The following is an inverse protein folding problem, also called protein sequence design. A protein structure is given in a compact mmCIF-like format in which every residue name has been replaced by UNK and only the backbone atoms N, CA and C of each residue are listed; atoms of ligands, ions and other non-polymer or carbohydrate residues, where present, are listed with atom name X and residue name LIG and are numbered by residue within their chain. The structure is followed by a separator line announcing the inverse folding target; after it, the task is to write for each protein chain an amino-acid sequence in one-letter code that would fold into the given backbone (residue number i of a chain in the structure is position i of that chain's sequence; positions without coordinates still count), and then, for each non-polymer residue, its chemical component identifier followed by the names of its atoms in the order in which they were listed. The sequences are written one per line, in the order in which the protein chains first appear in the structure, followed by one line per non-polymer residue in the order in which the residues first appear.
data_IF_425547831024
#
_entry.id   IF_425547831024
#
_cell.length_a   1.000
_cell.length_b   1.000
_cell.length_c   1.000
_cell.angle_alpha   90.00
_cell.angle_beta   90.00
_cell.angle_gamma   90.00
#
_symmetry.space_group_name_H-M   'P 1'
#
loop_
_entity.id
_entity.type
_entity.pdbx_description
1 polymer ?
#
# COMPACT_ATOMS: atom_id res chain seq x y z
N UNK A 1 -32.20 -12.31 44.74
CA UNK A 1 -30.63 -11.25 44.35
C UNK A 1 -31.74 -10.40 43.62
N UNK A 2 -32.21 -9.20 44.07
CA UNK A 2 -32.69 -8.22 43.49
C UNK A 2 -32.17 -7.52 42.69
N UNK A 3 -32.67 -7.01 41.69
CA UNK A 3 -31.92 -6.66 40.17
C UNK A 3 -32.47 -5.25 39.96
N UNK A 4 -31.58 -4.10 40.26
CA UNK A 4 -32.11 -2.76 40.42
C UNK A 4 -32.36 -2.02 38.55
N UNK A 5 -33.54 -1.66 38.27
CA UNK A 5 -33.54 -1.23 37.27
C UNK A 5 -32.79 0.12 36.37
N UNK A 6 -32.37 0.21 35.54
CA UNK A 6 -31.29 1.55 35.01
C UNK A 6 -32.37 2.45 34.58
N UNK A 7 -32.77 3.78 34.51
CA UNK A 7 -33.23 4.81 34.08
C UNK A 7 -32.54 5.37 33.59
N UNK A 8 -33.26 5.04 31.98
CA UNK A 8 -32.64 6.41 30.91
C UNK A 8 -33.74 7.58 31.06
N UNK A 9 -32.59 8.21 30.78
CA UNK A 9 -32.76 9.56 31.10
C UNK A 9 -33.38 10.14 29.80
N UNK A 10 -34.76 10.57 29.17
CA UNK A 10 -35.00 11.16 27.81
C UNK A 10 -34.05 12.63 27.49
N UNK A 11 -34.08 12.85 26.50
CA UNK A 11 -33.80 14.23 25.51
C UNK A 11 -34.80 15.18 25.66
N UNK A 12 -34.81 16.52 26.40
CA UNK A 12 -35.86 17.14 25.84
C UNK A 12 -35.79 18.10 25.20
N UNK A 13 -35.84 18.62 24.25
CA UNK A 13 -35.94 19.68 23.15
C UNK A 13 -36.80 20.58 23.66
N UNK A 14 -36.41 22.07 23.58
CA UNK A 14 -37.20 23.27 23.78
C UNK A 14 -36.42 24.24 22.36
N UNK A 15 -37.72 24.23 21.49
CA UNK A 15 -37.65 25.54 20.60
C UNK A 15 -37.91 27.12 21.30
N UNK A 16 -37.50 28.11 21.16
CA UNK A 16 -38.48 29.17 20.87
C UNK A 16 -36.93 30.27 20.66
N UNK A 17 -36.95 30.86 19.12
CA UNK A 17 -37.41 32.05 19.47
C UNK A 17 -37.05 32.69 17.85
N UNK A 18 -38.55 32.97 17.11
CA UNK A 18 -38.61 33.49 16.04
C UNK A 18 -37.87 35.32 15.75
N UNK A 19 -37.84 35.64 15.38
CA UNK A 19 -38.11 37.57 15.03
C UNK A 19 -37.77 37.68 13.68
N UNK A 20 -39.14 38.20 13.13
CA UNK A 20 -39.97 38.10 11.85
C UNK A 20 -38.76 38.90 10.85
N UNK A 21 -39.60 38.67 9.16
CA UNK A 21 -38.91 39.25 8.22
C UNK A 21 -39.20 41.15 7.94
N UNK A 22 -38.23 41.32 7.17
CA UNK A 22 -38.13 41.40 5.52
C UNK A 22 -37.04 42.80 4.83
N UNK A 23 -37.48 42.89 3.14
CA UNK A 23 -36.52 42.34 2.50
C UNK A 23 -35.67 43.89 2.02
N UNK A 24 -34.43 43.30 1.13
CA UNK A 24 -34.47 44.05 0.01
C UNK A 24 -33.29 44.89 -0.21
N UNK A 25 -32.33 44.42 -1.35
CA UNK A 25 -31.81 45.04 -2.53
C UNK A 25 -30.60 44.03 -3.28
N UNK A 26 -31.21 44.84 -4.47
CA UNK A 26 -30.27 43.59 -5.71
C UNK A 26 -29.22 45.32 -6.42
N UNK A 27 -28.11 44.58 -6.95
CA UNK A 27 -27.38 45.60 -7.87
C UNK A 27 -25.89 44.19 -8.05
N UNK A 28 -26.24 43.47 -9.46
CA UNK A 28 -25.81 44.16 -10.70
C UNK A 28 -24.28 45.21 -10.49
N UNK A 29 -23.38 45.23 -10.79
CA UNK A 29 -22.41 44.58 -12.55
C UNK A 29 -20.79 44.33 -11.96
N UNK A 30 -20.24 43.79 -12.75
CA UNK A 30 -19.86 43.63 -14.22
C UNK A 30 -18.63 43.61 -14.39
N UNK A 31 -17.92 43.17 -15.53
CA UNK A 31 -16.48 43.57 -16.02
C UNK A 31 -14.90 43.92 -15.59
N UNK A 32 -13.96 43.65 -16.31
CA UNK A 32 -13.18 43.32 -16.83
C UNK A 32 -11.74 43.61 -16.91
N UNK A 33 -10.59 42.63 -17.49
CA UNK A 33 -9.30 42.93 -17.92
C UNK A 33 -8.25 43.52 -16.81
N UNK A 34 -7.40 42.96 -16.74
CA UNK A 34 -6.25 42.80 -17.27
C UNK A 34 -4.58 43.16 -16.51
N UNK A 35 -3.33 42.75 -16.45
CA UNK A 35 -2.27 43.23 -16.62
C UNK A 35 -1.42 43.83 -15.74
N UNK A 36 -0.60 43.34 -15.13
CA UNK A 36 0.91 43.47 -15.27
C UNK A 36 2.26 42.94 -13.93
N UNK A 37 2.61 42.37 -14.13
CA UNK A 37 4.49 42.01 -13.54
C UNK A 37 4.83 42.39 -12.41
N UNK A 38 5.80 41.13 -11.65
CA UNK A 38 6.59 41.39 -11.39
C UNK A 38 7.03 41.78 -9.97
N UNK A 39 7.86 40.46 -8.99
CA UNK A 39 7.93 39.74 -8.14
C UNK A 39 8.40 39.88 -6.71
N UNK A 40 7.33 38.72 -6.03
CA UNK A 40 7.87 38.84 -4.28
C UNK A 40 8.19 36.97 -4.20
N UNK A 41 9.15 36.68 -3.13
CA UNK A 41 9.60 35.94 -2.67
C UNK A 41 9.59 36.69 -1.20
N UNK A 42 9.83 35.46 -0.24
CA UNK A 42 8.74 34.64 0.37
C UNK A 42 8.83 34.65 1.51
N UNK A 43 7.80 34.49 2.94
CA UNK A 43 7.53 34.23 4.12
C UNK A 43 6.04 34.32 4.55
N UNK A 44 5.48 33.65 4.22
CA UNK A 44 4.52 33.53 5.45
C UNK A 44 3.82 32.06 5.77
N UNK A 45 4.46 30.66 6.18
CA UNK A 45 4.50 29.42 6.79
C UNK A 45 5.20 29.63 8.08
N UNK A 46 5.21 30.64 8.57
CA UNK A 46 5.72 31.08 10.10
C UNK A 46 5.12 31.37 11.73
N UNK A 47 4.05 31.95 10.73
CA UNK A 47 3.32 32.75 11.66
C UNK A 47 1.99 31.82 12.34
N UNK A 48 1.76 30.29 11.79
CA UNK A 48 0.70 29.10 12.25
C UNK A 48 0.80 28.63 13.68
N UNK A 49 2.35 28.36 14.27
CA UNK A 49 1.93 27.85 15.12
C UNK A 49 1.96 28.59 16.50
N UNK A 50 2.25 30.10 16.35
CA UNK A 50 1.78 30.96 17.82
C UNK A 50 -0.02 30.95 17.74
N UNK A 51 -0.29 30.80 16.55
CA UNK A 51 -1.68 31.10 16.91
C UNK A 51 -2.36 29.86 17.60
N UNK A 52 -1.85 28.79 17.66
CA UNK A 52 -2.33 27.39 18.09
C UNK A 52 -2.33 27.84 19.86
N UNK A 53 -1.98 28.48 20.28
CA UNK A 53 -1.00 28.73 21.73
C UNK A 53 -1.53 29.94 22.46
N UNK A 54 -3.04 30.53 21.90
CA UNK A 54 -3.50 31.51 22.31
C UNK A 54 -5.25 31.05 22.50
N UNK A 55 -5.66 29.25 23.20
CA UNK A 55 -6.78 29.19 23.38
C UNK A 55 -6.76 29.23 25.27
N UNK A 56 -7.78 29.07 26.06
CA UNK A 56 -8.06 29.31 27.10
C UNK A 56 -8.02 27.74 27.61
N UNK A 57 -7.09 27.48 28.32
CA UNK A 57 -6.89 26.58 29.51
C UNK A 57 -7.20 24.85 29.09
N UNK A 58 -6.12 24.40 28.38
CA UNK A 58 -5.71 23.18 28.60
C UNK A 58 -4.47 22.93 29.35
N UNK A 59 -5.21 21.90 30.78
CA UNK A 59 -4.26 21.75 31.55
C UNK A 59 -3.00 20.49 31.06
N UNK A 60 -1.95 21.60 30.80
CA UNK A 60 -0.25 20.89 30.08
C UNK A 60 -0.11 19.74 31.22
N UNK A 61 -0.01 18.79 30.81
CA UNK A 61 0.84 17.83 31.94
C UNK A 61 1.76 18.29 32.23
N UNK A 62 2.58 17.91 33.25
CA UNK A 62 4.09 17.92 34.05
C UNK A 62 5.08 17.44 32.82
N UNK A 63 4.57 16.19 32.01
CA UNK A 63 5.72 15.75 30.94
C UNK A 63 5.43 16.89 29.26
N UNK A 64 4.57 17.35 29.20
CA UNK A 64 4.41 18.25 28.47
C UNK A 64 5.63 19.74 28.29
N UNK A 65 4.92 19.66 29.98
CA UNK A 65 6.00 21.12 30.09
C UNK A 65 7.58 20.78 30.38
N UNK A 66 8.21 19.45 29.84
CA UNK A 66 9.42 19.44 30.07
C UNK A 66 10.44 20.05 28.70
N UNK A 67 11.30 20.61 29.33
CA UNK A 67 12.46 20.98 27.57
C UNK A 67 12.18 19.65 26.74
N UNK A 68 12.48 20.06 25.55
CA UNK A 68 12.55 19.52 23.96
C UNK A 68 13.72 18.54 24.16
N UNK A 69 14.54 18.40 24.57
CA UNK A 69 15.75 17.61 25.05
C UNK A 69 15.39 16.62 26.37
N UNK A 70 15.02 16.76 27.35
CA UNK A 70 14.38 16.09 28.21
C UNK A 70 13.40 14.71 27.63
N UNK A 71 12.64 15.64 26.97
CA UNK A 71 11.60 14.04 26.65
C UNK A 71 11.70 13.80 25.25
N UNK A 72 13.08 14.40 24.63
CA UNK A 72 13.70 13.33 23.24
C UNK A 72 14.57 12.50 24.60
N UNK A 73 15.48 12.72 25.43
CA UNK A 73 15.83 11.43 26.23
C UNK A 73 14.96 10.34 26.69
N UNK A 74 13.91 10.70 26.57
CA UNK A 74 13.16 9.92 27.45
C UNK A 74 12.41 8.94 26.41
N UNK A 75 12.29 9.52 25.63
CA UNK A 75 11.64 9.02 23.98
C UNK A 75 13.53 7.73 23.85
N UNK A 76 14.39 8.34 23.39
CA UNK A 76 15.55 7.79 23.47
C UNK A 76 15.57 6.58 24.31
N UNK A 77 15.17 6.66 25.55
CA UNK A 77 15.04 5.06 26.62
C UNK A 77 14.09 4.15 26.45
N UNK A 78 12.81 4.88 26.33
CA UNK A 78 11.88 3.60 26.10
C UNK A 78 11.26 3.29 24.64
N UNK A 79 11.86 4.34 23.71
CA UNK A 79 11.43 4.21 22.32
C UNK A 79 9.52 3.57 22.28
N UNK A 80 8.97 4.16 23.21
CA UNK A 80 7.86 3.91 23.20
C UNK A 80 6.98 4.57 21.96
N UNK A 81 6.17 4.16 21.06
CA UNK A 81 5.66 4.74 19.98
C UNK A 81 4.08 5.47 20.43
N UNK A 82 3.48 4.83 21.09
CA UNK A 82 2.42 5.59 22.28
C UNK A 82 2.67 6.81 22.95
N UNK A 83 4.09 7.19 23.13
CA UNK A 83 4.69 8.44 23.86
C UNK A 83 4.24 9.89 22.50
N UNK A 84 4.67 9.71 21.90
CA UNK A 84 4.36 10.86 20.90
C UNK A 84 2.99 11.50 20.21
N UNK A 85 2.03 9.89 20.51
CA UNK A 85 0.44 9.92 20.50
C UNK A 85 -0.80 10.23 21.27
N UNK A 86 0.12 10.08 22.45
CA UNK A 86 -0.44 10.76 23.89
C UNK A 86 -0.95 11.90 23.78
N UNK A 87 -0.03 12.99 23.05
CA UNK A 87 -0.04 14.20 22.85
C UNK A 87 0.49 15.17 21.79
N UNK A 88 -0.51 16.27 21.24
CA UNK A 88 0.04 16.79 20.29
C UNK A 88 1.26 17.71 20.47
N UNK A 89 1.58 17.66 21.60
CA UNK A 89 2.63 18.99 22.04
C UNK A 89 4.04 17.92 22.22
N UNK A 90 4.17 16.80 22.68
CA UNK A 90 4.79 15.99 22.48
C UNK A 90 5.12 15.63 20.90
N UNK A 91 4.31 15.07 20.35
CA UNK A 91 4.40 14.67 19.26
C UNK A 91 5.26 15.42 18.49
N UNK A 92 5.15 16.94 18.79
CA UNK A 92 5.83 18.11 17.88
C UNK A 92 6.93 18.16 18.45
N UNK A 93 7.13 17.92 19.49
CA UNK A 93 8.69 17.85 20.20
C UNK A 93 9.62 17.21 20.06
N UNK A 94 9.47 15.75 19.75
CA UNK A 94 9.93 14.62 19.39
C UNK A 94 9.76 14.35 17.68
N UNK A 95 9.16 15.60 16.54
CA UNK A 95 9.35 15.45 15.60
C UNK A 95 10.56 15.91 15.13
N UNK A 96 11.80 15.22 15.35
CA UNK A 96 12.70 15.68 14.91
C UNK A 96 13.68 14.29 14.05
N UNK A 97 14.32 14.67 13.16
CA UNK A 97 15.15 14.16 12.23
C UNK A 97 16.14 12.92 12.74
N UNK A 98 16.35 13.10 13.87
CA UNK A 98 17.58 13.15 14.73
C UNK A 98 17.00 11.59 15.28
N UNK A 99 15.95 11.66 16.24
CA UNK A 99 14.88 10.56 16.63
C UNK A 99 14.43 9.76 15.98
N UNK A 100 14.17 10.42 14.60
CA UNK A 100 13.37 9.16 13.25
C UNK A 100 14.70 8.45 13.14
N UNK A 101 15.90 8.84 12.76
CA UNK A 101 17.13 7.99 12.78
C UNK A 101 17.17 7.17 13.51
N UNK A 102 17.40 7.62 14.85
CA UNK A 102 17.86 7.07 15.73
C UNK A 102 16.61 5.60 16.07
N UNK A 103 15.32 5.92 15.83
CA UNK A 103 14.22 4.75 15.93
C UNK A 103 14.04 3.80 15.30
N UNK A 104 14.78 4.83 13.35
CA UNK A 104 14.68 3.45 12.80
C UNK A 104 16.00 2.04 12.98
N UNK A 105 17.09 3.01 13.35
CA UNK A 105 18.45 2.05 13.57
C UNK A 105 17.86 1.77 14.66
N UNK A 106 17.79 1.72 15.22
CA UNK A 106 17.29 0.81 16.60
C UNK A 106 16.41 -0.81 16.22
N UNK A 107 15.67 -0.35 14.99
CA UNK A 107 14.86 -1.33 15.05
C UNK A 107 15.29 -2.12 13.63
N UNK A 108 15.88 -1.38 12.78
CA UNK A 108 15.86 -2.64 11.20
C UNK A 108 17.86 -2.77 10.87
N UNK A 109 18.58 -1.77 11.87
CA UNK A 109 19.97 -1.81 11.87
C UNK A 109 20.33 -3.36 11.60
N UNK A 110 19.90 -4.13 13.00
CA UNK A 110 20.20 -5.60 13.05
C UNK A 110 20.02 -6.74 11.80
N UNK A 111 18.56 -6.17 11.32
CA UNK A 111 18.14 -7.03 9.91
C UNK A 111 19.25 -6.53 8.71
N UNK A 112 19.33 -5.21 8.85
CA UNK A 112 20.83 -4.66 7.79
C UNK A 112 22.09 -5.41 7.74
N UNK A 113 22.38 -5.21 8.71
CA UNK A 113 23.75 -6.06 9.35
C UNK A 113 23.48 -7.34 9.02
N UNK A 114 22.47 -8.27 9.06
CA UNK A 114 22.45 -9.80 8.53
C UNK A 114 22.64 -10.04 7.27
N UNK A 115 21.82 -8.68 6.18
CA UNK A 115 21.86 -8.76 5.23
C UNK A 115 23.77 -8.29 4.41
N UNK A 116 24.48 -8.47 5.21
CA UNK A 116 26.11 -7.82 4.77
C UNK A 116 26.41 -9.25 4.87
N UNK A 117 27.40 -9.93 3.87
CA UNK A 117 28.35 -11.03 3.94
C UNK A 117 29.22 -11.24 5.30
N UNK A 118 28.83 -10.91 6.83
CA UNK A 118 29.82 -11.32 7.82
C UNK A 118 29.40 -12.47 8.77
N UNK A 119 30.60 -13.31 8.90
CA UNK A 119 30.57 -14.61 9.78
C UNK A 119 30.10 -14.51 11.37
N UNK A 120 29.18 -15.80 11.96
CA UNK A 120 28.74 -15.46 12.98
C UNK A 120 27.18 -15.60 13.16
N UNK A 121 26.64 -16.45 13.49
CA UNK A 121 25.28 -16.69 13.02
C UNK A 121 24.24 -17.08 14.44
N UNK A 122 25.44 -17.41 15.63
CA UNK A 122 24.75 -17.73 16.18
C UNK A 122 24.61 -16.82 17.59
N UNK A 123 24.38 -15.73 17.74
CA UNK A 123 23.92 -14.77 18.68
C UNK A 123 22.84 -14.30 17.93
N UNK A 124 22.52 -14.34 16.75
CA UNK A 124 21.63 -13.10 15.69
C UNK A 124 20.08 -13.39 16.18
N UNK A 125 19.42 -14.84 16.58
CA UNK A 125 18.46 -15.04 16.51
C UNK A 125 17.56 -14.15 17.67
N UNK A 126 18.17 -14.49 19.24
CA UNK A 126 17.19 -13.66 20.25
C UNK A 126 17.00 -12.65 19.85
N UNK A 127 17.52 -11.15 19.15
CA UNK A 127 17.35 -10.14 19.04
C UNK A 127 16.22 -10.03 17.71
N UNK A 128 16.48 -11.14 17.19
CA UNK A 128 14.96 -11.19 15.82
C UNK A 128 13.56 -10.93 16.02
N UNK A 129 13.46 -11.60 17.13
CA UNK A 129 11.83 -11.55 17.59
C UNK A 129 11.49 -10.42 18.15
N UNK A 130 12.79 -9.40 18.67
CA UNK A 130 12.05 -8.35 19.41
C UNK A 130 12.11 -7.28 18.52
N UNK A 131 12.76 -7.74 17.25
CA UNK A 131 13.07 -6.43 15.99
C UNK A 131 12.20 -6.41 15.90
N UNK A 132 11.49 -7.59 15.24
CA UNK A 132 10.10 -8.11 14.34
C UNK A 132 9.15 -6.96 14.92
N UNK A 133 8.45 -7.14 16.75
CA UNK A 133 7.69 -6.47 16.77
C UNK A 133 7.70 -4.78 16.81
N UNK A 134 9.20 -4.13 17.42
CA UNK A 134 9.49 -3.01 16.80
C UNK A 134 9.49 -2.84 15.32
N UNK A 135 9.99 -3.39 14.47
CA UNK A 135 9.97 -3.22 12.82
C UNK A 135 8.64 -3.16 12.47
N UNK A 136 7.50 -3.58 12.84
CA UNK A 136 5.87 -3.42 12.68
C UNK A 136 5.47 -2.17 13.23
N UNK A 137 5.62 -2.09 14.70
CA UNK A 137 5.15 -0.54 14.98
C UNK A 137 5.76 0.44 14.58
N UNK A 138 7.15 0.50 14.13
CA UNK A 138 7.52 1.93 13.13
C UNK A 138 6.89 1.82 11.51
N UNK A 139 6.33 0.45 11.29
CA UNK A 139 6.08 0.59 9.57
C UNK A 139 4.78 1.27 9.99
N UNK A 140 4.08 1.27 11.31
CA UNK A 140 2.49 1.16 11.26
C UNK A 140 2.40 3.09 11.36
N UNK A 141 3.50 3.29 11.51
CA UNK A 141 3.84 5.28 11.54
C UNK A 141 3.64 5.71 9.85
N UNK A 142 3.03 6.89 9.74
CA UNK A 142 2.83 7.34 8.26
C UNK A 142 4.22 8.15 7.84
N UNK A 143 4.86 8.81 8.61
CA UNK A 143 6.02 9.13 8.20
C UNK A 143 7.05 7.86 8.34
N UNK A 144 7.13 6.37 8.53
CA UNK A 144 8.34 5.63 9.08
C UNK A 144 8.92 5.32 7.48
N UNK A 145 7.58 5.05 6.83
CA UNK A 145 8.34 4.82 5.72
C UNK A 145 8.98 5.14 4.00
N UNK A 146 8.74 6.70 4.23
CA UNK A 146 9.89 7.70 3.78
C UNK A 146 11.21 7.85 4.82
N UNK A 147 10.90 8.23 5.80
CA UNK A 147 12.25 7.90 6.53
C UNK A 147 13.08 6.84 6.61
N UNK A 148 12.34 5.37 6.57
CA UNK A 148 13.55 4.21 6.40
C UNK A 148 14.39 4.36 5.15
N UNK A 149 13.43 4.54 4.02
CA UNK A 149 13.89 4.48 2.64
C UNK A 149 15.16 5.50 2.95
N UNK A 150 15.17 6.74 3.41
CA UNK A 150 16.42 8.02 3.25
C UNK A 150 17.21 7.05 4.13
N UNK A 151 16.80 6.84 5.72
CA UNK A 151 18.14 6.08 6.75
C UNK A 151 18.89 4.97 6.18
N UNK A 152 18.16 4.06 5.49
CA UNK A 152 18.77 3.24 4.72
C UNK A 152 19.64 3.28 4.16
N UNK A 153 19.62 4.06 2.84
CA UNK A 153 20.42 4.90 2.41
C UNK A 153 21.88 5.53 2.52
N UNK A 154 21.38 5.91 3.64
CA UNK A 154 23.06 6.69 4.33
C UNK A 154 23.79 5.92 5.14
N UNK A 155 23.10 4.61 5.91
CA UNK A 155 23.44 3.64 6.36
C UNK A 155 24.57 2.67 5.34
N UNK A 156 23.55 2.28 4.36
CA UNK A 156 24.52 1.84 3.48
C UNK A 156 25.83 2.32 2.81
N UNK A 157 25.91 3.87 2.48
CA UNK A 157 26.91 4.57 2.43
C UNK A 157 27.99 4.89 3.38
N UNK A 158 27.84 4.99 4.52
CA UNK A 158 28.21 5.26 5.87
C UNK A 158 29.32 3.60 5.99
N UNK A 159 28.10 2.50 5.45
CA UNK A 159 29.20 1.11 5.85
C UNK A 159 29.70 0.52 4.73
N UNK A 160 29.24 0.78 3.63
CA UNK A 160 29.94 0.05 2.58
C UNK A 160 30.90 0.07 1.84
N UNK A 161 32.04 -0.14 1.91
CA UNK A 161 33.35 0.09 1.21
C UNK A 161 33.26 0.19 -0.32
N UNK A 162 32.12 -1.06 -0.95
CA UNK A 162 31.74 -1.04 -1.68
C UNK A 162 30.41 -0.86 -2.67
N UNK A 163 30.23 -0.04 -3.97
CA UNK A 163 28.72 0.42 -4.24
C UNK A 163 28.04 -0.76 -4.12
N UNK A 164 26.88 -0.13 -3.32
CA UNK A 164 25.75 -1.50 -2.94
C UNK A 164 25.48 -1.91 -4.90
N UNK A 165 25.32 -3.59 -4.73
CA UNK A 165 25.10 -3.98 -5.85
C UNK A 165 23.53 -3.46 -5.97
N UNK A 166 23.01 -3.12 -7.05
CA UNK A 166 21.65 -2.24 -6.95
C UNK A 166 20.80 -3.60 -6.88
N UNK A 167 19.65 -3.45 -6.15
CA UNK A 167 18.83 -3.93 -6.48
C UNK A 167 18.27 -4.82 -7.31
N UNK A 168 18.65 -6.40 -7.55
CA UNK A 168 18.21 -6.90 -9.08
C UNK A 168 17.69 -6.05 -9.56
N UNK A 169 18.47 -5.46 -10.29
CA UNK A 169 18.20 -4.52 -11.95
C UNK A 169 17.99 -5.40 -12.94
N UNK A 170 18.44 -6.32 -13.33
CA UNK A 170 18.13 -7.66 -13.81
C UNK A 170 16.95 -7.83 -14.66
N UNK A 171 15.69 -8.02 -13.70
CA UNK A 171 14.49 -7.90 -13.90
C UNK A 171 13.64 -7.01 -14.05
N UNK A 172 13.63 -5.85 -13.23
CA UNK A 172 13.28 -3.99 -13.78
C UNK A 172 13.50 -3.82 -15.29
N UNK A 173 14.51 -3.84 -15.74
CA UNK A 173 14.69 -4.11 -17.10
C UNK A 173 13.73 -4.32 -18.27
N UNK A 174 13.70 -5.73 -18.15
CA UNK A 174 11.98 -6.04 -18.58
C UNK A 174 10.72 -5.50 -18.37
N UNK A 175 10.42 -5.08 -17.48
CA UNK A 175 9.53 -4.64 -16.84
C UNK A 175 9.50 -3.24 -17.86
N UNK A 176 10.53 -2.28 -17.62
CA UNK A 176 10.66 -1.15 -18.06
C UNK A 176 10.34 -1.48 -19.64
N UNK A 177 11.44 -2.03 -20.18
CA UNK A 177 11.22 -2.45 -21.47
C UNK A 177 9.92 -2.37 -21.89
N UNK A 178 8.77 -3.84 -21.33
CA UNK A 178 7.28 -3.81 -21.39
C UNK A 178 6.61 -2.69 -21.64
N UNK A 179 7.14 -1.90 -20.60
CA UNK A 179 6.31 -0.13 -20.36
C UNK A 179 6.25 0.47 -21.49
N UNK A 180 7.90 0.41 -21.62
CA UNK A 180 7.94 1.97 -22.82
C UNK A 180 7.58 1.37 -24.21
N UNK A 181 7.46 -0.52 -24.30
CA UNK A 181 6.97 -0.69 -25.99
C UNK A 181 5.63 -0.31 -25.60
N UNK A 182 4.90 -0.91 -24.53
CA UNK A 182 3.07 -0.53 -24.54
C UNK A 182 3.03 0.93 -24.99
N UNK A 183 3.67 1.74 -24.76
CA UNK A 183 3.62 3.01 -24.95
C UNK A 183 3.62 3.73 -25.90
N UNK A 184 4.62 2.98 -26.91
CA UNK A 184 5.17 2.96 -28.47
C UNK A 184 4.03 2.57 -29.11
N UNK A 185 3.06 2.98 -29.87
CA UNK A 185 2.64 1.95 -30.78
C UNK A 185 3.44 1.02 -31.96
N UNK A 186 3.62 -0.01 -31.54
CA UNK A 186 4.26 -0.84 -33.22
C UNK A 186 5.77 -1.39 -33.59
N UNK A 187 6.43 -2.00 -32.54
CA UNK A 187 7.68 -1.74 -32.74
C UNK A 187 7.76 -3.67 -32.30
N UNK A 188 7.98 -4.47 -33.25
CA UNK A 188 8.60 -5.93 -33.21
C UNK A 188 9.30 -6.80 -32.06
N UNK A 189 9.14 -7.21 -31.82
CA UNK A 189 9.63 -8.28 -30.35
C UNK A 189 10.74 -8.82 -31.01
N UNK A 190 11.71 -8.80 -31.87
CA UNK A 190 12.95 -9.00 -32.51
C UNK A 190 13.84 -8.84 -32.44
N UNK A 191 14.56 -7.67 -32.39
CA UNK A 191 15.67 -6.94 -32.21
C UNK A 191 16.75 -7.21 -31.01
N UNK A 192 17.92 -7.81 -31.65
CA UNK A 192 18.71 -7.99 -30.55
C UNK A 192 19.40 -6.73 -29.41
N UNK A 193 20.21 -7.52 -28.70
CA UNK A 193 20.77 -6.74 -27.50
C UNK A 193 21.48 -5.65 -27.88
N UNK A 194 22.03 -5.52 -29.24
CA UNK A 194 23.17 -4.43 -29.48
C UNK A 194 23.19 -3.11 -29.07
N UNK A 195 22.21 -2.39 -28.72
CA UNK A 195 21.68 -1.02 -28.43
C UNK A 195 22.19 -0.46 -27.13
N UNK A 196 22.72 -1.57 -26.16
CA UNK A 196 23.37 -1.75 -25.17
C UNK A 196 24.23 -0.52 -24.34
N UNK A 197 24.93 0.52 -25.41
CA UNK A 197 25.42 1.29 -25.38
C UNK A 197 25.59 2.91 -24.54
N UNK A 198 24.14 2.84 -24.17
CA UNK A 198 23.29 4.47 -24.04
C UNK A 198 22.28 4.52 -22.81
N UNK A 199 22.90 3.29 -21.65
CA UNK A 199 21.72 3.59 -20.73
C UNK A 199 22.18 4.79 -19.98
N UNK A 200 21.39 6.10 -19.90
CA UNK A 200 21.45 6.96 -18.88
C UNK A 200 22.34 6.32 -17.35
N UNK A 201 22.27 7.21 -16.23
CA UNK A 201 23.34 6.91 -15.41
C UNK A 201 22.50 6.40 -14.33
N UNK A 202 22.84 5.43 -13.96
CA UNK A 202 21.82 4.73 -13.19
C UNK A 202 21.48 5.55 -11.72
N UNK A 203 20.04 5.74 -12.05
CA UNK A 203 19.33 6.43 -11.04
C UNK A 203 19.10 5.44 -9.66
N UNK A 204 19.63 6.37 -8.55
CA UNK A 204 19.77 5.54 -7.45
C UNK A 204 18.62 4.68 -6.92
N UNK A 205 18.84 3.99 -6.63
CA UNK A 205 17.70 2.46 -6.31
C UNK A 205 17.02 2.99 -4.88
N UNK A 206 17.75 3.58 -4.76
CA UNK A 206 17.05 4.09 -2.73
C UNK A 206 16.89 5.45 -3.02
N UNK A 207 16.97 6.14 -3.80
CA UNK A 207 15.87 7.74 -4.06
C UNK A 207 14.30 7.22 -3.88
N UNK A 208 14.00 8.16 -2.84
CA UNK A 208 12.44 8.63 -2.97
C UNK A 208 11.40 8.43 -4.44
N UNK A 209 12.79 8.87 -5.16
CA UNK A 209 12.07 9.33 -6.68
C UNK A 209 11.96 7.91 -7.40
N UNK A 210 12.88 7.11 -7.27
CA UNK A 210 12.78 6.07 -7.88
C UNK A 210 12.34 5.10 -7.07
N UNK A 211 11.33 4.70 -6.03
CA UNK A 211 10.20 4.49 -5.15
C UNK A 211 9.34 4.88 -5.91
N UNK A 212 9.05 5.95 -6.02
CA UNK A 212 7.68 6.53 -6.81
C UNK A 212 7.35 6.46 -8.12
N UNK A 213 8.74 5.65 -9.32
CA UNK A 213 8.82 5.45 -10.01
C UNK A 213 8.29 4.09 -10.67
N UNK A 214 8.80 3.16 -9.66
CA UNK A 214 8.57 1.83 -9.57
C UNK A 214 7.09 1.67 -9.02
N UNK A 215 6.60 2.63 -8.46
CA UNK A 215 4.66 2.66 -8.29
C UNK A 215 4.08 3.15 -9.20
N UNK A 216 4.68 4.23 -9.97
CA UNK A 216 3.94 4.40 -11.14
C UNK A 216 3.82 3.19 -12.11
N UNK A 217 4.85 3.14 -12.16
CA UNK A 217 4.93 1.23 -13.09
C UNK A 217 4.00 0.52 -12.93
N UNK A 218 4.06 -0.02 -11.59
CA UNK A 218 3.21 -0.85 -11.33
C UNK A 218 1.76 -0.38 -11.11
N UNK A 219 1.48 1.13 -10.82
CA UNK A 219 -0.21 1.26 -11.57
C UNK A 219 -0.32 1.41 -13.00
N UNK A 220 0.25 1.90 -13.98
CA UNK A 220 -0.04 1.62 -15.38
C UNK A 220 -0.24 0.26 -15.73
N UNK A 221 0.90 -0.81 -14.77
CA UNK A 221 0.24 -2.47 -15.33
C UNK A 221 -1.06 -2.47 -14.59
N UNK A 222 -1.66 -2.12 -13.93
CA UNK A 222 -2.89 -2.30 -13.24
C UNK A 222 -4.31 -1.51 -13.58
N UNK A 223 -3.68 -0.58 -14.98
CA UNK A 223 -4.31 0.11 -15.90
C UNK A 223 -5.13 -0.78 -17.27
N UNK A 224 -4.08 -1.76 -17.59
CA UNK A 224 -3.86 -2.19 -18.73
C UNK A 224 -5.38 -3.51 -18.79
N UNK A 225 -6.30 -3.21 -19.68
CA UNK A 225 -7.25 -3.94 -19.87
C UNK A 225 -6.71 -5.20 -21.02
N UNK A 226 -5.59 -5.07 -21.39
CA UNK A 226 -5.57 -5.84 -22.60
C UNK A 226 -3.77 -6.26 -22.61
N UNK A 227 -3.19 -7.24 -23.05
CA UNK A 227 -1.68 -7.48 -23.06
C UNK A 227 -1.02 -7.19 -21.57
N UNK A 228 -1.88 -7.98 -20.64
CA UNK A 228 -1.71 -7.90 -19.43
C UNK A 228 -0.25 -9.28 -19.37
N UNK A 229 1.30 -8.27 -18.73
CA UNK A 229 2.25 -9.09 -18.51
C UNK A 229 2.19 -10.08 -17.85
N UNK A 230 2.63 -11.48 -18.07
CA UNK A 230 2.85 -12.68 -17.18
C UNK A 230 3.12 -12.23 -15.47
N UNK A 231 2.89 -12.42 -14.77
CA UNK A 231 3.42 -12.63 -13.12
C UNK A 231 4.92 -13.00 -13.35
N UNK A 232 5.17 -13.52 -13.66
CA UNK A 232 6.75 -13.88 -14.04
C UNK A 232 7.85 -12.98 -14.84
N UNK A 233 6.91 -11.94 -15.63
CA UNK A 233 7.27 -10.93 -15.96
C UNK A 233 7.00 -9.59 -15.26
N UNK A 234 6.02 -9.50 -13.68
CA UNK A 234 6.02 -8.64 -13.38
C UNK A 234 6.81 -8.87 -11.48
N UNK A 235 8.04 -8.56 -12.06
CA UNK A 235 8.99 -9.19 -10.78
C UNK A 235 9.50 -7.51 -10.33
N UNK A 236 8.51 -7.09 -9.48
CA UNK A 236 9.46 -6.41 -8.53
C UNK A 236 9.80 -7.30 -7.42
N UNK A 237 11.17 -7.70 -7.19
CA UNK A 237 12.11 -8.21 -6.52
C UNK A 237 11.76 -7.98 -4.71
N UNK A 238 11.27 -9.02 -3.19
CA UNK A 238 11.75 -8.01 -2.26
C UNK A 238 12.94 -7.80 -2.13
N UNK A 239 13.09 -6.87 -1.30
CA UNK A 239 14.53 -6.58 -0.58
C UNK A 239 14.46 -6.97 1.10
N UNK A 240 15.49 -7.15 1.58
CA UNK A 240 15.74 -7.91 2.62
C UNK A 240 16.04 -7.02 3.83
N UNK A 241 15.45 -5.38 3.50
CA UNK A 241 15.47 -4.10 4.51
C UNK A 241 14.93 -4.39 5.61
N UNK A 242 13.95 -5.58 5.52
CA UNK A 242 12.79 -5.66 6.69
C UNK A 242 12.43 -6.78 6.84
N UNK A 243 12.75 -7.17 8.38
CA UNK A 243 13.02 -8.79 8.68
C UNK A 243 11.67 -9.78 8.01
N UNK A 244 11.33 -10.92 7.90
CA UNK A 244 10.67 -11.78 6.98
C UNK A 244 9.36 -11.73 7.70
N UNK A 245 8.96 -11.09 9.50
CA UNK A 245 8.51 -11.08 9.88
C UNK A 245 7.54 -10.17 10.50
N UNK A 246 7.87 -9.14 10.04
CA UNK A 246 7.61 -7.72 9.91
C UNK A 246 5.78 -7.87 9.47
N UNK A 247 4.67 -6.88 10.19
CA UNK A 247 3.63 -7.59 10.15
C UNK A 247 3.09 -6.26 9.09
N UNK A 248 2.65 -6.57 8.17
CA UNK A 248 1.65 -5.56 7.50
C UNK A 248 0.34 -4.94 8.03
N UNK A 249 0.56 -3.64 7.91
CA UNK A 249 -1.18 -3.21 9.04
C UNK A 249 -2.36 -3.59 8.57
N UNK A 250 -3.39 -4.10 9.55
CA UNK A 250 -4.71 -4.54 9.16
C UNK A 250 -5.47 -3.43 8.42
N UNK A 251 -4.90 -2.48 8.57
CA UNK A 251 -5.70 -1.27 7.73
C UNK A 251 -5.83 -1.15 6.07
N UNK A 252 -4.22 -1.84 5.87
CA UNK A 252 -3.63 -1.76 4.43
C UNK A 252 -4.15 -2.68 3.62
N UNK A 253 -4.47 -3.67 4.55
CA UNK A 253 -5.20 -5.76 4.49
C UNK A 253 -6.60 -5.36 3.75
N UNK A 254 -7.70 -4.87 4.83
CA UNK A 254 -8.70 -4.82 4.67
C UNK A 254 -9.33 -3.49 3.79
N UNK A 255 -8.33 -3.10 3.66
CA UNK A 255 -9.62 -1.73 2.91
C UNK A 255 -10.64 -1.03 3.31
N UNK A 256 -11.26 -0.17 2.86
CA UNK A 256 -11.32 0.33 1.74
C UNK A 256 -9.64 0.93 1.06
N UNK A 257 -9.24 1.21 0.18
CA UNK A 257 -7.68 1.63 -0.39
C UNK A 257 -8.38 3.42 -0.85
N UNK A 258 -7.32 3.91 -0.41
CA UNK A 258 -6.77 5.31 -0.85
C UNK A 258 -5.27 4.83 -1.84
N UNK A 259 -5.14 5.40 -2.52
CA UNK A 259 -4.19 5.63 -3.80
C UNK A 259 -2.56 5.95 -2.92
N UNK A 260 -2.65 6.36 -1.65
CA UNK A 260 -1.81 6.75 -0.68
C UNK A 260 -1.77 5.77 0.20
N UNK A 261 -2.86 4.71 0.60
CA UNK A 261 -2.66 3.24 1.07
C UNK A 261 -1.83 2.37 0.33
N UNK A 262 -2.28 2.44 -1.21
CA UNK A 262 -2.04 1.35 -2.02
C UNK A 262 -0.44 1.89 -2.15
N UNK A 263 0.00 3.26 -2.26
CA UNK A 263 1.74 3.46 -2.51
C UNK A 263 2.39 2.99 -1.22
N UNK A 264 1.74 3.11 -0.12
CA UNK A 264 2.12 2.60 1.61
C UNK A 264 2.53 1.06 1.25
N UNK A 265 1.16 0.16 1.09
CA UNK A 265 1.53 -1.01 1.17
C UNK A 265 2.40 -1.73 -0.02
N UNK A 266 2.49 -1.14 -1.07
CA UNK A 266 3.50 -1.65 -2.62
C UNK A 266 4.91 -1.28 -1.73
N UNK A 267 5.17 -0.10 -0.45
CA UNK A 267 6.31 0.09 -0.18
C UNK A 267 7.20 -1.02 0.55
N UNK A 268 5.95 -1.21 1.98
CA UNK A 268 6.03 -2.15 2.75
C UNK A 268 6.02 -3.66 2.40
N UNK A 269 5.52 -4.27 1.30
CA UNK A 269 6.05 -5.30 0.45
C UNK A 269 7.26 -5.95 0.00
N UNK A 270 7.74 -4.43 -1.00
CA UNK A 270 8.74 -4.47 -1.66
C UNK A 270 10.00 -4.06 -0.54
N UNK A 271 10.06 -3.59 0.82
CA UNK A 271 10.81 -3.32 1.52
C UNK A 271 11.41 -5.02 2.08
N UNK A 272 10.52 -6.08 2.23
CA UNK A 272 10.28 -7.25 2.97
C UNK A 272 9.18 -7.76 3.88
N UNK A 273 8.63 -7.03 4.08
CA UNK A 273 7.21 -7.62 4.86
C UNK A 273 6.41 -8.52 4.23
N UNK A 274 5.99 -9.67 4.56
CA UNK A 274 5.36 -10.93 4.41
C UNK A 274 4.34 -11.20 5.62
N UNK A 275 3.44 -11.59 4.69
CA UNK A 275 2.60 -12.92 5.67
C UNK A 275 3.56 -14.46 5.76
N UNK A 276 3.68 -14.76 6.34
CA UNK A 276 4.42 -15.71 7.21
C UNK A 276 3.37 -17.00 6.97
N UNK A 277 2.48 -16.84 7.89
CA UNK A 277 1.75 -18.09 8.29
C UNK A 277 0.06 -17.37 7.66
N UNK A 278 -0.35 -18.00 6.76
CA UNK A 278 -1.19 -18.09 6.28
C UNK A 278 -3.14 -18.33 7.38
N UNK A 279 -2.41 -19.25 8.25
CA UNK A 279 -3.08 -20.49 8.65
C UNK A 279 -3.66 -19.35 10.11
N UNK A 280 -2.91 -17.89 10.30
CA UNK A 280 -3.04 -17.05 11.38
C UNK A 280 -4.59 -16.05 10.82
N UNK A 281 -4.32 -15.45 11.90
CA UNK A 281 -5.69 -14.42 11.87
C UNK A 281 -5.40 -13.50 10.89
N UNK A 282 -3.80 -13.06 10.71
CA UNK A 282 -3.41 -12.14 9.65
C UNK A 282 -3.85 -13.04 8.07
N UNK A 283 -3.56 -14.19 7.45
CA UNK A 283 -4.08 -14.80 6.74
C UNK A 283 -5.75 -14.55 6.46
N UNK A 284 -6.40 -14.61 7.55
CA UNK A 284 -7.97 -14.83 6.73
C UNK A 284 -8.37 -13.14 7.29
N UNK A 285 -7.73 -12.16 7.39
CA UNK A 285 -7.59 -10.66 7.30
C UNK A 285 -7.06 -10.40 5.84
N UNK A 286 -6.00 -10.96 5.70
CA UNK A 286 -5.98 -10.49 4.10
C UNK A 286 -7.07 -11.11 2.83
N UNK A 287 -7.10 -12.80 3.71
CA UNK A 287 -8.50 -13.35 3.14
C UNK A 287 -9.90 -12.19 2.80
N UNK A 288 -10.11 -11.86 3.93
CA UNK A 288 -10.93 -10.43 3.68
C UNK A 288 -10.99 -9.49 2.85
N UNK A 289 -9.47 -9.07 3.07
CA UNK A 289 -9.08 -8.13 2.30
C UNK A 289 -9.42 -8.47 0.61
N UNK A 290 -8.77 -9.67 0.40
CA UNK A 290 -9.09 -9.72 -0.95
C UNK A 290 -10.36 -9.64 -1.31
N UNK A 291 -11.36 -10.83 -0.83
CA UNK A 291 -12.61 -10.25 -0.81
C UNK A 291 -13.18 -8.84 -1.01
N UNK A 292 -12.67 -7.98 -0.19
CA UNK A 292 -13.38 -6.78 -0.22
C UNK A 292 -12.10 -6.25 -2.03
N UNK A 293 -11.51 -6.20 -2.11
CA UNK A 293 -10.27 -5.87 -3.35
C UNK A 293 -11.42 -6.21 -4.57
N UNK A 294 -11.94 -7.72 -4.65
CA UNK A 294 -13.21 -7.96 -5.66
C UNK A 294 -14.36 -7.38 -5.76
N UNK A 295 -14.99 -7.24 -4.09
CA UNK A 295 -15.82 -6.54 -4.11
C UNK A 295 -16.31 -4.96 -4.87
N UNK A 296 -14.88 -4.48 -4.51
CA UNK A 296 -14.95 -3.16 -5.20
C UNK A 296 -14.46 -3.22 -6.68
N UNK A 297 -13.73 -3.91 -6.88
CA UNK A 297 -13.13 -4.39 -8.04
C UNK A 297 -11.65 -3.73 -8.52
N UNK A 298 -10.91 -3.44 -7.39
CA UNK A 298 -9.37 -2.85 -7.32
C UNK A 298 -8.57 -3.65 -7.75
N UNK A 299 -7.91 -3.36 -8.66
CA UNK A 299 -7.19 -4.56 -9.81
C UNK A 299 -5.27 -4.07 -8.15
N UNK A 300 -5.18 -2.79 -8.19
CA UNK A 300 -4.19 -2.59 -7.69
C UNK A 300 -4.13 -3.37 -5.95
N UNK A 301 -5.45 -3.49 -5.71
CA UNK A 301 -5.16 -4.15 -3.98
C UNK A 301 -5.01 -5.39 -4.62
N UNK A 302 -5.77 -6.08 -5.28
CA UNK A 302 -5.88 -7.34 -5.65
C UNK A 302 -4.36 -7.78 -5.77
N UNK A 303 -3.47 -7.09 -6.57
CA UNK A 303 -1.84 -7.35 -6.93
C UNK A 303 -1.33 -7.45 -6.04
N UNK A 304 -1.07 -6.41 -4.79
CA UNK A 304 -0.63 -6.25 -3.39
C UNK A 304 -0.71 -6.80 -2.47
N UNK A 305 -2.04 -7.39 -2.36
CA UNK A 305 -2.42 -8.58 -1.55
C UNK A 305 -2.25 -10.42 -1.54
N UNK A 306 -2.19 -10.42 -3.39
CA UNK A 306 -1.62 -11.67 -3.89
C UNK A 306 0.13 -11.14 -3.75
N UNK A 307 0.55 -10.44 -3.75
CA UNK A 307 1.72 -10.15 -3.91
C UNK A 307 2.65 -10.34 -2.17
N UNK A 308 1.91 -9.67 -1.62
CA UNK A 308 2.14 -9.92 0.06
C UNK A 308 1.99 -11.75 0.82
N UNK A 309 1.31 -12.19 0.18
CA UNK A 309 1.58 -13.82 -0.08
C UNK A 309 2.82 -14.45 -0.08
N UNK A 310 4.13 -14.35 -0.50
CA UNK A 310 5.24 -14.61 -1.00
C UNK A 310 4.80 -15.45 -2.45
N UNK A 311 4.26 -15.17 -2.83
CA UNK A 311 3.26 -15.33 -4.73
C UNK A 311 4.62 -15.85 -5.45
N UNK A 312 6.18 -15.39 -5.20
CA UNK A 312 7.30 -15.99 -6.03
C UNK A 312 7.93 -17.22 -5.42
N UNK A 313 8.07 -17.23 -3.95
CA UNK A 313 8.66 -18.33 -3.80
C UNK A 313 7.27 -19.85 -4.68
N UNK A 314 8.94 -20.27 -5.17
CA UNK A 314 8.08 -21.80 -5.85
C UNK A 314 7.50 -22.62 -5.62
N UNK A 315 6.99 -22.02 -3.90
CA UNK A 315 6.18 -22.98 -3.59
C UNK A 315 4.18 -22.41 -4.45
N UNK A 316 4.23 -23.24 -5.31
CA UNK A 316 2.95 -23.25 -6.37
C UNK A 316 2.38 -23.85 -5.57
N UNK A 317 1.94 -23.69 -3.52
CA UNK A 317 1.24 -23.68 -3.19
C UNK A 317 -0.31 -22.86 -3.19
N UNK A 318 -0.35 -21.87 -3.55
CA UNK A 318 -1.61 -21.02 -3.17
C UNK A 318 -2.92 -21.84 -3.74
N UNK A 319 -2.19 -22.17 -5.09
CA UNK A 319 -3.20 -22.56 -5.75
C UNK A 319 -3.50 -24.78 -5.70
N UNK A 320 -2.20 -25.32 -5.29
CA UNK A 320 -2.10 -26.51 -5.28
C UNK A 320 -2.34 -26.98 -3.70
N UNK A 321 -2.36 -26.57 -2.67
CA UNK A 321 -2.77 -27.42 -1.65
C UNK A 321 -3.35 -26.32 -0.56
N UNK A 322 -4.57 -26.71 -0.31
CA UNK A 322 -5.60 -26.34 0.22
C UNK A 322 -6.43 -25.03 0.57
N UNK A 323 -5.44 -24.00 -0.43
CA UNK A 323 -6.47 -22.95 -0.04
C UNK A 323 -7.07 -22.64 -1.52
N UNK A 324 -7.93 -21.65 -1.09
CA UNK A 324 -9.04 -21.16 -2.11
C UNK A 324 -8.84 -20.33 -3.24
N UNK A 325 -7.96 -20.47 -4.11
CA UNK A 325 -7.53 -19.80 -5.55
C UNK A 325 -8.48 -20.11 -6.75
N UNK A 326 -8.83 -21.03 -6.23
CA UNK A 326 -10.70 -21.72 -7.16
C UNK A 326 -11.43 -20.63 -6.84
N UNK A 327 -11.72 -20.92 -5.33
CA UNK A 327 -13.20 -20.14 -4.47
C UNK A 327 -13.14 -18.49 -4.32
N UNK A 328 -11.76 -18.25 -4.97
CA UNK A 328 -11.56 -16.81 -4.74
C UNK A 328 -12.13 -16.91 -6.45
N UNK A 329 -11.66 -17.07 -7.08
CA UNK A 329 -11.92 -16.56 -8.38
C UNK A 329 -13.87 -16.94 -8.84
N UNK A 330 -14.47 -18.17 -8.04
CA UNK A 330 -15.61 -18.55 -8.03
C UNK A 330 -16.10 -17.08 -7.38
N UNK A 331 -15.84 -16.89 -6.44
CA UNK A 331 -16.37 -15.88 -5.55
C UNK A 331 -16.23 -14.26 -6.19
N UNK A 332 -15.09 -14.36 -7.16
CA UNK A 332 -15.19 -13.11 -7.92
C UNK A 332 -16.02 -13.26 -9.15
N UNK A 333 -16.11 -14.08 -9.81
CA UNK A 333 -17.30 -14.24 -10.99
C UNK A 333 -18.74 -13.71 -10.71
N UNK A 334 -19.40 -13.84 -9.14
CA UNK A 334 -20.63 -13.45 -8.75
C UNK A 334 -20.57 -11.93 -8.02
N UNK A 335 -19.36 -11.46 -7.84
CA UNK A 335 -19.27 -10.59 -6.50
C UNK A 335 -18.37 -9.30 -7.31
N UNK A 336 -18.02 -9.03 -7.91
CA UNK A 336 -16.94 -8.26 -9.18
C UNK A 336 -17.45 -6.94 -9.29
N UNK A 337 -17.20 -6.27 -8.35
CA UNK A 337 -17.42 -4.60 -8.38
C UNK A 337 -16.46 -3.57 -9.43
N UNK A 338 -17.06 -2.68 -10.33
CA UNK A 338 -16.53 -1.82 -10.91
C UNK A 338 -16.46 -2.36 -12.04
N UNK A 339 -15.31 -2.98 -12.86
CA UNK A 339 -14.69 -3.19 -14.20
C UNK A 339 -14.67 -4.51 -13.82
N UNK A 340 -15.78 -5.15 -14.60
CA UNK A 340 -15.49 -6.46 -14.33
C UNK A 340 -14.66 -7.23 -15.28
N UNK A 341 -14.95 -6.79 -16.48
CA UNK A 341 -13.76 -7.64 -17.47
C UNK A 341 -12.57 -7.57 -17.14
N UNK A 342 -11.87 -6.17 -16.98
CA UNK A 342 -10.56 -5.73 -16.75
C UNK A 342 -9.93 -6.34 -15.74
N UNK A 343 -10.89 -6.06 -14.48
CA UNK A 343 -10.52 -7.43 -13.19
C UNK A 343 -10.43 -8.84 -13.44
N UNK A 344 -11.35 -9.28 -14.22
CA UNK A 344 -11.41 -10.67 -14.38
C UNK A 344 -9.97 -11.37 -15.41
N UNK A 345 -10.14 -10.19 -16.31
CA UNK A 345 -9.34 -10.39 -16.92
C UNK A 345 -7.47 -10.60 -16.31
N UNK A 346 -7.41 -9.79 -15.50
CA UNK A 346 -6.38 -9.84 -14.23
C UNK A 346 -5.81 -10.42 -13.54
N UNK A 347 -7.21 -10.75 -12.93
CA UNK A 347 -7.11 -12.34 -12.62
C UNK A 347 -6.89 -13.89 -12.86
N UNK A 348 -7.62 -13.72 -13.63
CA UNK A 348 -7.16 -15.23 -14.75
C UNK A 348 -5.90 -15.15 -15.42
N UNK A 349 -5.21 -13.75 -15.42
CA UNK A 349 -3.79 -14.04 -16.24
C UNK A 349 -3.05 -14.46 -14.94
N UNK A 350 -2.93 -13.70 -13.51
CA UNK A 350 -2.55 -14.04 -12.61
C UNK A 350 -2.70 -15.49 -12.34
N UNK A 351 -3.85 -15.99 -12.57
CA UNK A 351 -3.66 -17.79 -11.93
C UNK A 351 -3.63 -18.65 -13.00
N UNK A 352 -2.78 -18.06 -14.66
CA UNK A 352 -2.63 -18.75 -15.81
C UNK A 352 -1.41 -19.59 -15.36
N UNK A 353 -1.54 -21.14 -15.46
CA UNK A 353 -0.78 -22.02 -15.12
C UNK A 353 -0.43 -22.44 -13.94
N UNK A 354 -1.05 -22.30 -13.36
CA UNK A 354 -1.49 -22.70 -11.59
C UNK A 354 -2.75 -23.06 -11.08
N UNK A 355 -3.89 -22.75 -12.50
CA UNK A 355 -5.19 -23.46 -12.45
C UNK A 355 -4.90 -24.65 -12.80
N UNK A 356 -5.45 -26.08 -12.38
CA UNK A 356 -5.38 -27.28 -12.57
C UNK A 356 -7.05 -27.66 -13.93
N UNK A 357 -6.44 -28.92 -15.01
CA UNK A 357 -7.30 -28.93 -16.10
C UNK A 357 -8.89 -29.21 -15.57
N UNK A 358 -8.88 -29.95 -13.98
CA UNK A 358 -10.21 -29.89 -13.50
C UNK A 358 -11.04 -28.57 -12.93
N UNK A 359 -10.22 -27.68 -12.06
CA UNK A 359 -10.11 -26.54 -11.80
C UNK A 359 -10.74 -25.26 -12.98
N UNK A 360 -10.59 -25.48 -13.91
CA UNK A 360 -10.80 -25.20 -15.56
C UNK A 360 -11.99 -25.41 -15.88
N UNK A 361 -12.22 -26.72 -15.68
CA UNK A 361 -13.59 -27.16 -16.69
C UNK A 361 -14.59 -26.70 -15.14
N UNK A 362 -14.41 -26.80 -14.00
CA UNK A 362 -15.50 -26.47 -12.92
C UNK A 362 -15.44 -25.06 -13.14
N UNK A 363 -14.57 -23.87 -13.39
CA UNK A 363 -14.44 -22.47 -13.97
C UNK A 363 -16.10 -22.39 -14.76
N UNK A 364 -15.39 -22.96 -15.83
CA UNK A 364 -16.08 -23.05 -17.16
C UNK A 364 -17.69 -23.06 -16.74
N UNK A 365 -17.92 -24.46 -15.93
CA UNK A 365 -19.44 -24.82 -15.66
C UNK A 365 -19.88 -23.86 -14.67
N UNK A 366 -19.14 -23.07 -13.92
CA UNK A 366 -20.04 -22.07 -13.21
C UNK A 366 -20.04 -20.83 -13.62
N UNK A 367 -19.43 -20.34 -14.96
CA UNK A 367 -20.07 -19.26 -15.82
C UNK A 367 -21.17 -19.67 -16.73
N UNK A 368 -21.25 -20.62 -16.68
CA UNK A 368 -22.58 -21.33 -17.70
C UNK A 368 -23.77 -21.57 -16.72
N UNK A 369 -23.45 -21.83 -15.40
CA UNK A 369 -24.81 -21.92 -14.45
C UNK A 369 -25.26 -19.88 -14.64
N UNK A 370 -23.91 -19.22 -14.27
CA UNK A 370 -24.40 -18.01 -14.02
C UNK A 370 -25.16 -17.62 -15.66
N UNK A 371 -24.36 -17.51 -16.33
CA UNK A 371 -25.23 -17.23 -17.92
C UNK A 371 -26.68 -17.74 -17.51
N UNK A 372 -27.15 -19.09 -17.36
CA UNK A 372 -28.31 -19.33 -17.28
C UNK A 372 -29.09 -18.80 -16.25
N UNK A 373 -28.66 -18.27 -15.28
CA UNK A 373 -28.99 -17.43 -14.12
C UNK A 373 -29.94 -16.15 -14.33
N UNK A 374 -28.82 -15.74 -15.02
CA UNK A 374 -28.95 -14.02 -15.58
C UNK A 374 -29.91 -14.06 -16.51
N UNK A 375 -29.83 -15.43 -17.63
CA UNK A 375 -30.58 -15.26 -18.73
C UNK A 375 -32.25 -15.69 -18.28
N UNK A 376 -32.45 -16.46 -16.97
CA UNK A 376 -34.00 -16.35 -16.26
C UNK A 376 -34.20 -15.61 -15.74
N UNK A 377 -33.12 -14.69 -14.77
CA UNK A 377 -33.84 -13.73 -13.85
C UNK A 377 -34.28 -12.27 -15.39
N UNK A 378 -34.02 -12.19 -16.35
CA UNK A 378 -33.60 -11.06 -17.47
C UNK A 378 -32.77 -9.88 -17.33
N UNK A 379 -31.51 -10.15 -16.43
CA UNK A 379 -30.45 -9.68 -16.21
C UNK A 379 -29.35 -9.18 -16.98
N UNK A 380 -29.64 -8.40 -18.45
CA UNK A 380 -29.74 -8.54 -18.99
C UNK A 380 -27.87 -7.73 -19.15
N UNK A 381 -27.75 -6.66 -17.88
CA UNK A 381 -26.29 -6.14 -17.64
C UNK A 381 -25.53 -7.74 -17.16
N UNK A 382 -25.95 -8.10 -16.62
CA UNK A 382 -24.54 -9.53 -15.71
C UNK A 382 -24.60 -10.50 -16.93
N UNK A 383 -25.53 -10.76 -17.80
CA UNK A 383 -25.54 -11.34 -19.09
C UNK A 383 -24.64 -10.68 -19.80
N UNK A 384 -24.05 -9.71 -19.99
CA UNK A 384 -23.75 -9.02 -21.10
C UNK A 384 -21.95 -8.99 -20.77
N UNK A 385 -22.17 -8.38 -19.59
CA UNK A 385 -20.44 -9.24 -18.54
C UNK A 385 -20.01 -10.07 -19.00
N UNK A 386 -21.07 -11.44 -18.83
CA UNK A 386 -20.64 -12.75 -18.71
C UNK A 386 -20.22 -13.04 -20.16
N UNK A 387 -20.94 -12.59 -21.22
CA UNK A 387 -20.87 -12.74 -22.61
C UNK A 387 -19.08 -12.00 -23.34
N UNK A 388 -19.15 -10.93 -22.62
CA UNK A 388 -17.60 -10.15 -22.85
C UNK A 388 -16.79 -11.16 -22.56
N UNK A 389 -16.63 -11.73 -20.90
CA UNK A 389 -16.01 -11.99 -20.37
C UNK A 389 -15.45 -13.51 -20.88
N UNK A 390 -16.58 -14.08 -21.74
CA UNK A 390 -16.47 -15.52 -22.20
C UNK A 390 -15.44 -15.22 -23.04
N UNK A 391 -15.38 -14.65 -24.39
CA UNK A 391 -14.15 -14.00 -25.20
C UNK A 391 -12.96 -13.90 -24.43
N UNK A 392 -12.79 -13.13 -23.76
CA UNK A 392 -11.63 -13.25 -23.23
C UNK A 392 -10.81 -14.18 -22.30
N UNK A 393 -12.26 -14.87 -21.81
CA UNK A 393 -11.83 -16.07 -20.70
C UNK A 393 -11.28 -17.45 -21.80
N UNK A 394 -12.23 -17.62 -23.05
CA UNK A 394 -11.91 -18.29 -23.72
C UNK A 394 -9.97 -18.54 -24.25
N UNK A 395 -9.80 -17.93 -24.70
CA UNK A 395 -8.33 -17.33 -25.09
C UNK A 395 -7.11 -17.44 -24.36
N UNK A 396 -7.65 -17.27 -22.24
CA UNK A 396 -6.59 -17.33 -21.61
C UNK A 396 -6.64 -19.10 -20.62
N UNK A 397 -7.90 -19.75 -20.99
CA UNK A 397 -8.07 -21.18 -20.61
C UNK A 397 -7.17 -22.07 -21.21
N UNK A 398 -7.66 -21.62 -22.82
CA UNK A 398 -7.22 -22.73 -23.26
C UNK A 398 -5.08 -22.06 -23.42
#
# INVERSE_FOLDING_TARGET
MELTPIRNLGKHISRENQVVMSPGKVKKSGQDYSSSDVPRAPDEKIKQVDSIISQPRYKVSALEKLPTEIVEKIFKLCLNLDLPRSSPVIGAKLANWNIYKSLILSGFEVTWRKSLPVENEEDLEQEDVKCKKRQTDILRCRWATKALIVIYQQWIEEKSSEPPKPICMSRYFKLWQIILLTRTEGVDFNSPADNLGKAQPLENPYEQAFFDKEFESFRAITRLRENIPRWKDLCWDRNSIVSSGAEIPDSLLLGPWSEEMLKKLFFIIRLGASIENWYSNKGETLFTGLRNAVKVGNIGALYLLLWALDWNSERAGFFNHDFNGRNLITFAIRNVGGDYVAFMSHLLNLSRGLISPADKAIIVRDFAILENDAALKEDRKTLDRLIQMKRVSISLLK
#
